data_IF_711906490346
#
_entry.id   IF_711906490346
#
_cell.length_a   1.000
_cell.length_b   1.000
_cell.length_c   1.000
_cell.angle_alpha   90.00
_cell.angle_beta   90.00
_cell.angle_gamma   90.00
#
_symmetry.space_group_name_H-M   'P 1'
#
loop_
_entity.id
_entity.type
_entity.pdbx_description
1 polymer ?
#
# COMPACT_ATOMS: atom_id res chain seq x y z
N UNK A 1 -2.35 27.76 13.79
CA UNK A 1 -1.12 26.72 14.22
C UNK A 1 -1.51 24.79 13.30
N UNK A 2 -0.88 24.86 12.77
CA UNK A 2 -0.37 23.65 12.15
C UNK A 2 -1.09 22.70 12.82
N UNK A 3 -1.90 21.26 11.85
CA UNK A 3 -2.14 19.98 12.95
C UNK A 3 -1.50 18.82 12.03
N UNK A 4 -1.57 17.67 12.34
CA UNK A 4 -0.79 16.29 11.62
C UNK A 4 -2.21 16.39 10.85
N UNK A 5 -1.70 15.70 9.06
CA UNK A 5 -2.22 15.44 8.42
C UNK A 5 -2.16 14.17 8.63
N UNK A 6 -3.16 13.25 8.76
CA UNK A 6 -3.49 11.71 9.12
C UNK A 6 -4.00 11.10 7.52
N UNK A 7 -3.51 9.73 7.43
CA UNK A 7 -4.12 9.26 6.16
C UNK A 7 -4.18 7.76 6.74
N UNK A 8 -5.86 7.22 6.88
CA UNK A 8 -6.02 6.10 7.27
C UNK A 8 -5.96 4.93 6.04
N UNK A 9 -5.00 3.68 5.82
CA UNK A 9 -4.61 3.32 4.58
C UNK A 9 -5.69 2.39 4.33
N UNK A 10 -6.01 2.18 5.35
CA UNK A 10 -7.13 0.82 5.74
C UNK A 10 -8.47 1.67 4.83
N UNK A 11 -9.11 2.65 5.22
CA UNK A 11 -9.91 3.64 4.80
C UNK A 11 -9.75 3.92 3.42
N UNK A 12 -8.62 4.25 2.70
CA UNK A 12 -8.20 4.79 1.51
C UNK A 12 -7.69 3.70 0.45
N UNK A 13 -7.18 2.34 0.84
CA UNK A 13 -6.99 1.43 0.18
C UNK A 13 -5.27 1.62 -0.29
N UNK A 14 -5.31 2.67 -1.27
CA UNK A 14 -4.05 3.23 -1.65
C UNK A 14 -3.92 4.12 -1.42
N UNK A 15 -2.87 4.49 -2.26
CA UNK A 15 -1.78 6.19 -1.54
C UNK A 15 -0.91 6.64 -2.57
N UNK A 16 -1.26 7.40 -3.57
CA UNK A 16 -0.01 8.14 -4.36
C UNK A 16 0.34 9.55 -4.06
N UNK A 17 1.57 9.31 -4.10
CA UNK A 17 2.75 10.85 -3.66
C UNK A 17 3.19 10.46 -5.18
N UNK A 18 3.00 12.17 -5.20
CA UNK A 18 4.07 12.92 -6.58
C UNK A 18 4.43 13.76 -6.31
N UNK A 19 5.80 14.45 -6.06
CA UNK A 19 6.53 15.53 -6.58
C UNK A 19 8.17 15.24 -6.94
N UNK A 20 8.57 16.22 -6.51
CA UNK A 20 10.44 16.17 -6.54
C UNK A 20 10.72 15.39 -6.12
N UNK A 21 11.69 14.47 -6.55
CA UNK A 21 12.56 13.38 -6.19
C UNK A 21 12.82 13.79 -4.43
N UNK A 22 13.76 15.00 -4.48
CA UNK A 22 13.87 14.78 -2.60
C UNK A 22 13.20 14.95 -1.92
N UNK A 23 11.93 15.94 -1.93
CA UNK A 23 10.91 15.85 -0.98
C UNK A 23 10.36 14.40 -1.16
N UNK A 24 9.49 13.91 -2.15
CA UNK A 24 8.97 12.45 -2.82
C UNK A 24 9.45 11.45 -1.50
N UNK A 25 10.89 11.58 -2.02
CA UNK A 25 11.42 10.47 -1.14
C UNK A 25 11.98 10.39 0.36
N UNK A 26 12.09 11.76 0.82
CA UNK A 26 12.15 12.23 2.31
C UNK A 26 10.85 11.72 2.50
N UNK A 27 9.56 12.35 1.83
CA UNK A 27 8.37 12.23 2.62
C UNK A 27 8.30 10.43 2.92
N UNK A 28 8.07 9.54 2.08
CA UNK A 28 7.96 8.38 1.78
C UNK A 28 8.65 7.61 2.72
N UNK A 29 9.71 8.20 2.85
CA UNK A 29 11.02 7.47 4.47
C UNK A 29 9.99 7.69 5.55
N UNK A 30 9.94 9.06 5.36
CA UNK A 30 9.20 9.45 6.86
C UNK A 30 8.05 8.79 6.81
N UNK A 31 6.96 8.37 6.03
CA UNK A 31 5.80 7.61 6.01
C UNK A 31 6.49 6.34 6.30
N UNK A 32 7.01 5.51 5.68
CA UNK A 32 7.65 4.30 6.25
C UNK A 32 8.20 4.00 7.61
N UNK A 33 8.91 4.54 7.91
CA UNK A 33 9.28 4.84 9.64
C UNK A 33 8.74 5.35 10.55
N UNK A 34 7.29 6.08 9.80
CA UNK A 34 6.12 5.80 11.27
C UNK A 34 5.69 4.30 11.31
N UNK A 35 5.23 3.98 10.03
CA UNK A 35 4.67 2.62 10.02
C UNK A 35 5.47 1.75 10.43
N UNK A 36 6.26 1.90 10.65
CA UNK A 36 6.97 0.47 11.14
C UNK A 36 7.97 0.60 12.54
N UNK A 37 7.35 2.09 12.86
CA UNK A 37 7.94 2.34 14.48
C UNK A 37 6.34 2.06 15.16
N UNK A 38 5.36 2.26 14.16
CA UNK A 38 3.90 1.99 15.22
C UNK A 38 3.55 0.46 14.79
N UNK A 39 4.27 0.00 14.24
CA UNK A 39 3.77 -1.43 13.86
C UNK A 39 4.75 -2.55 13.96
N UNK A 40 4.44 -3.51 14.80
CA UNK A 40 5.56 -4.83 15.27
C UNK A 40 6.31 -5.04 13.30
N UNK A 41 6.90 -6.02 13.49
CA UNK A 41 7.14 -6.92 12.22
C UNK A 41 6.21 -8.46 12.42
N UNK A 42 5.71 -8.28 13.46
CA UNK A 42 4.51 -9.59 13.35
C UNK A 42 3.35 -9.02 12.59
N UNK A 43 2.33 -7.79 12.79
CA UNK A 43 1.07 -7.14 12.22
C UNK A 43 1.58 -6.77 10.57
N UNK A 44 2.81 -6.18 10.75
CA UNK A 44 2.60 -5.23 9.31
C UNK A 44 4.03 -5.64 8.12
N UNK A 45 3.76 -5.98 7.11
CA UNK A 45 4.72 -6.34 6.20
C UNK A 45 4.72 -5.50 5.37
N UNK A 46 6.32 -4.44 4.98
CA UNK A 46 6.94 -3.97 3.83
C UNK A 46 7.41 -4.68 2.58
N UNK A 47 6.74 -4.15 1.73
CA UNK A 47 7.53 -4.67 0.22
C UNK A 47 7.84 -3.73 -0.91
N UNK A 48 8.99 -2.96 -1.17
CA UNK A 48 9.73 -2.93 -2.16
C UNK A 48 9.44 -3.11 -3.34
N UNK A 49 8.61 -2.44 -4.38
CA UNK A 49 9.31 -2.25 -5.84
C UNK A 49 9.71 -1.24 -6.16
N UNK A 50 11.02 -1.17 -6.72
CA UNK A 50 11.91 -0.29 -7.21
C UNK A 50 12.56 -0.46 -8.27
N UNK A 51 11.99 -0.98 -9.80
CA UNK A 51 12.44 -1.21 -10.65
C UNK A 51 12.24 -0.51 -12.16
N UNK A 52 12.42 0.75 -11.35
CA UNK A 52 12.06 1.71 -12.97
C UNK A 52 13.34 1.84 -13.25
N UNK A 53 13.49 1.74 -14.70
CA UNK A 53 14.74 1.34 -15.48
C UNK A 53 15.23 3.19 -16.03
N UNK A 54 14.43 3.70 -15.64
CA UNK A 54 14.94 5.72 -16.08
C UNK A 54 15.72 5.66 -14.84
N UNK A 55 15.79 5.30 -13.88
CA UNK A 55 16.71 6.08 -12.96
C UNK A 55 18.15 4.44 -12.84
N UNK A 56 19.54 4.88 -12.39
CA UNK A 56 20.35 3.93 -12.14
C UNK A 56 20.35 2.80 -11.20
N UNK A 57 20.34 1.62 -11.12
CA UNK A 57 20.33 0.66 -10.23
C UNK A 57 21.04 1.31 -9.12
N UNK A 58 22.19 1.69 -8.68
CA UNK A 58 23.22 2.55 -7.71
C UNK A 58 22.20 3.45 -6.96
N UNK A 59 21.50 4.43 -7.57
CA UNK A 59 20.78 5.33 -7.17
C UNK A 59 19.56 4.89 -6.24
N UNK A 60 18.79 3.63 -6.85
CA UNK A 60 17.84 3.10 -6.48
C UNK A 60 18.02 2.36 -5.60
N UNK A 61 18.97 1.86 -4.74
CA UNK A 61 19.45 0.65 -4.06
C UNK A 61 19.87 1.44 -3.14
N UNK A 62 20.70 2.64 -3.38
CA UNK A 62 21.17 3.27 -2.16
C UNK A 62 19.94 3.88 -1.45
N UNK A 63 18.95 4.50 -2.13
CA UNK A 63 18.23 5.39 -2.09
C UNK A 63 17.05 4.13 -0.62
N UNK A 64 17.22 3.32 -0.96
CA UNK A 64 15.68 2.64 -0.12
C UNK A 64 16.73 1.11 0.87
N UNK A 65 18.70 1.74 0.61
CA UNK A 65 19.71 0.42 1.63
C UNK A 65 19.33 0.33 3.24
N UNK A 66 18.47 1.91 3.77
CA UNK A 66 18.04 1.60 5.21
C UNK A 66 16.90 0.95 5.04
N UNK A 67 16.34 0.30 4.61
CA UNK A 67 14.92 -0.70 4.89
C UNK A 67 15.64 -1.72 4.92
N UNK A 68 16.67 -1.73 4.43
CA UNK A 68 17.52 -3.65 4.89
C UNK A 68 17.62 -3.65 6.42
N UNK A 69 17.78 -2.78 7.27
CA UNK A 69 17.47 -2.78 8.45
C UNK A 69 16.50 -3.36 9.63
N UNK A 70 15.22 -2.87 8.35
CA UNK A 70 13.96 -3.16 9.01
C UNK A 70 13.75 -4.57 9.54
N UNK A 71 12.96 -4.95 9.93
CA UNK A 71 12.60 -6.08 10.68
C UNK A 71 10.82 -6.54 9.58
N UNK A 72 10.51 -5.60 9.29
CA UNK A 72 9.00 -5.68 8.54
C UNK A 72 9.55 -5.58 7.16
N UNK A 73 10.74 -5.91 6.41
CA UNK A 73 11.32 -6.67 5.41
C UNK A 73 11.36 -7.74 4.74
N UNK A 74 11.48 -8.51 6.33
CA UNK A 74 12.13 -10.27 6.59
C UNK A 74 10.90 -10.77 5.86
N UNK A 75 10.89 -11.69 4.56
CA UNK A 75 9.84 -12.82 4.20
C UNK A 75 9.71 -13.67 5.98
N UNK A 76 8.21 -13.40 5.85
CA UNK A 76 7.44 -14.72 7.23
C UNK A 76 6.77 -15.75 6.40
N UNK A 77 6.48 -15.54 5.41
CA UNK A 77 5.26 -16.23 4.05
C UNK A 77 5.65 -17.06 3.42
N UNK A 78 7.10 -17.89 3.43
CA UNK A 78 8.11 -18.60 2.58
C UNK A 78 8.23 -18.00 1.30
N UNK A 79 8.55 -16.96 1.25
CA UNK A 79 9.16 -16.22 0.06
C UNK A 79 10.43 -16.71 -0.20
N UNK A 80 10.62 -16.60 -1.43
CA UNK A 80 11.57 -16.95 -1.85
C UNK A 80 13.03 -16.22 -2.01
N UNK A 81 13.51 -15.14 -0.74
CA UNK A 81 13.94 -13.74 -0.61
C UNK A 81 14.96 -14.41 0.07
N UNK A 82 15.93 -13.04 0.47
CA UNK A 82 16.30 -12.64 1.57
C UNK A 82 15.53 -11.33 2.33
N UNK A 83 15.24 -10.46 1.38
CA UNK A 83 14.80 -9.33 1.45
C UNK A 83 13.40 -9.19 0.82
N UNK A 84 12.29 -8.53 0.99
CA UNK A 84 11.20 -8.30 0.39
C UNK A 84 11.41 -6.98 -0.09
N UNK A 85 12.58 -6.82 -1.04
CA UNK A 85 13.09 -5.70 -1.96
C UNK A 85 13.08 -6.21 -3.38
N UNK A 86 12.57 -5.39 -4.24
CA UNK A 86 12.96 -5.78 -5.57
C UNK A 86 13.29 -4.32 -6.18
N UNK A 87 14.63 -4.87 -6.64
CA UNK A 87 15.43 -3.24 -7.56
C UNK A 87 15.55 -3.79 -8.83
N UNK A 88 15.29 -4.78 -9.46
CA UNK A 88 15.26 -5.27 -11.04
C UNK A 88 13.65 -5.93 -11.28
N UNK A 89 13.22 -6.64 -12.56
CA UNK A 89 12.43 -6.71 -12.88
C UNK A 89 11.70 -8.15 -13.31
N UNK A 90 13.31 -9.03 -12.61
CA UNK A 90 12.44 -10.65 -11.86
C UNK A 90 12.35 -10.41 -10.47
N UNK A 91 12.87 -9.67 -9.74
CA UNK A 91 12.18 -9.34 -8.59
C UNK A 91 10.88 -8.81 -8.51
N UNK A 92 10.96 -7.86 -8.75
CA UNK A 92 9.58 -6.89 -9.28
C UNK A 92 8.25 -7.92 -9.39
N UNK A 93 8.80 -9.36 -10.55
CA UNK A 93 7.52 -9.86 -11.17
C UNK A 93 7.21 -11.12 -10.15
N UNK A 94 8.41 -11.80 -9.30
CA UNK A 94 8.50 -12.56 -7.76
C UNK A 94 7.92 -12.08 -6.67
N UNK A 95 7.54 -10.25 -6.51
CA UNK A 95 6.67 -9.77 -5.43
C UNK A 95 5.69 -9.85 -5.56
N UNK A 96 5.67 -9.46 -7.11
CA UNK A 96 4.07 -9.04 -7.66
C UNK A 96 3.24 -10.41 -7.53
N UNK A 97 3.68 -11.13 -8.29
CA UNK A 97 3.23 -12.83 -8.41
C UNK A 97 2.79 -13.53 -6.61
N UNK A 98 3.81 -13.36 -5.88
CA UNK A 98 3.57 -13.65 -4.34
C UNK A 98 2.14 -13.12 -3.75
N UNK A 99 2.04 -11.87 -4.14
CA UNK A 99 0.89 -10.76 -3.32
C UNK A 99 -0.01 -11.26 -4.25
N UNK A 100 -0.46 -11.54 -5.42
CA UNK A 100 -1.43 -11.53 -6.29
C UNK A 100 -2.09 -13.20 -5.61
N UNK A 101 -1.15 -13.80 -5.52
CA UNK A 101 -1.56 -15.34 -5.08
C UNK A 101 -2.00 -15.66 -3.78
N UNK A 102 -1.54 -14.26 -2.84
CA UNK A 102 -2.08 -13.74 -1.10
C UNK A 102 -3.55 -13.52 -1.46
N UNK A 103 -3.53 -12.48 -2.41
CA UNK A 103 -5.19 -12.00 -2.87
C UNK A 103 -5.85 -12.28 -3.06
N UNK A 104 -5.82 -13.56 -4.23
CA UNK A 104 -6.57 -15.33 -4.59
C UNK A 104 -6.95 -15.78 -3.60
N UNK A 105 -5.92 -16.73 -2.94
CA UNK A 105 -6.31 -17.28 -1.68
C UNK A 105 -6.90 -16.48 -0.75
N UNK A 106 -6.92 -15.26 -0.21
CA UNK A 106 -8.05 -14.58 0.44
C UNK A 106 -9.34 -14.73 0.11
N UNK A 107 -9.35 -14.21 -1.33
CA UNK A 107 -10.73 -14.15 -2.00
C UNK A 107 -11.38 -15.49 -2.31
N UNK A 108 -10.61 -16.05 -2.64
CA UNK A 108 -11.01 -17.76 -2.36
C UNK A 108 -11.47 -18.38 -1.08
N UNK A 109 -11.08 -17.97 0.26
CA UNK A 109 -11.51 -17.99 1.49
C UNK A 109 -12.47 -17.44 1.92
N UNK A 110 -12.76 -15.68 1.72
CA UNK A 110 -13.97 -15.48 1.18
C UNK A 110 -15.27 -15.71 1.13
N UNK A 111 -15.27 -16.30 -0.15
CA UNK A 111 -15.78 -16.96 -1.04
C UNK A 111 -16.70 -18.33 -0.25
N UNK A 112 -15.87 -19.24 0.27
CA UNK A 112 -16.04 -20.72 0.35
C UNK A 112 -16.60 -20.00 2.13
N UNK A 113 -16.50 -19.08 2.61
CA UNK A 113 -17.01 -18.84 4.26
C UNK A 113 -18.21 -17.94 4.26
N UNK A 114 -18.52 -17.61 2.64
CA UNK A 114 -19.62 -16.73 2.66
C UNK A 114 -20.74 -17.96 1.90
N UNK A 115 -20.26 -18.90 1.49
CA UNK A 115 -21.20 -20.26 0.79
C UNK A 115 -22.21 -20.78 1.78
N UNK A 116 -21.48 -21.01 2.82
CA UNK A 116 -22.12 -21.73 3.87
C UNK A 116 -23.51 -21.06 4.04
N UNK A 117 -25.01 -22.08 4.37
CA UNK A 117 -25.90 -21.74 5.05
C UNK A 117 -26.08 -20.88 6.60
N UNK A 118 -25.73 -19.40 6.85
CA UNK A 118 -26.02 -18.36 8.14
C UNK A 118 -27.18 -19.02 9.14
N UNK A 119 -27.16 -20.22 9.51
CA UNK A 119 -27.68 -20.78 10.87
C UNK A 119 -27.67 -19.94 11.94
N UNK A 120 -27.97 -19.19 11.98
CA UNK A 120 -28.29 -18.21 13.45
C UNK A 120 -28.64 -16.29 13.59
N UNK A 121 -30.22 -16.49 13.37
CA UNK A 121 -30.88 -15.15 14.11
C UNK A 121 -30.31 -15.65 15.23
N UNK A 122 -30.35 -14.43 16.42
CA UNK A 122 -30.69 -13.38 16.70
C UNK A 122 -29.57 -12.51 17.74
N UNK A 123 -29.32 -11.20 17.12
CA UNK A 123 -29.81 -10.20 18.39
C UNK A 123 -29.16 -8.95 17.43
N UNK A 124 -29.35 -8.35 17.05
CA UNK A 124 -29.35 -6.41 16.85
C UNK A 124 -30.04 -5.51 16.62
N UNK A 125 -30.52 -5.15 17.97
CA UNK A 125 -31.20 -4.26 18.74
C UNK A 125 -30.14 -2.50 18.04
N UNK A 126 -30.62 -1.91 16.77
CA UNK A 126 -30.43 -0.74 16.33
C UNK A 126 -30.77 0.60 17.01
N UNK A 127 -29.50 1.15 17.78
CA UNK A 127 -29.94 2.15 18.34
C UNK A 127 -29.11 3.15 17.04
N UNK A 128 -29.97 3.71 16.57
CA UNK A 128 -29.97 4.92 15.35
C UNK A 128 -29.78 5.53 15.92
N UNK A 129 -28.08 6.61 16.42
CA UNK A 129 -27.83 7.76 16.75
C UNK A 129 -27.36 8.63 14.89
N UNK A 130 -27.74 9.76 14.77
CA UNK A 130 -26.88 10.69 13.89
C UNK A 130 -25.64 11.10 14.42
N UNK A 131 -24.60 9.87 14.26
CA UNK A 131 -23.38 10.26 14.48
C UNK A 131 -22.90 11.07 13.43
N UNK A 132 -22.25 12.62 13.80
CA UNK A 132 -21.27 13.23 13.15
C UNK A 132 -20.18 12.27 12.79
N UNK A 133 -19.95 12.70 11.35
CA UNK A 133 -18.43 11.85 10.39
C UNK A 133 -17.27 12.77 11.57
N UNK A 134 -16.90 11.46 11.94
CA UNK A 134 -15.53 12.05 12.64
C UNK A 134 -14.03 11.07 11.70
N UNK A 135 -13.10 11.95 12.25
CA UNK A 135 -12.12 11.22 11.11
C UNK A 135 -11.47 9.88 11.92
N UNK A 136 -10.64 9.16 11.44
CA UNK A 136 -10.50 7.83 11.61
C UNK A 136 -9.39 8.10 13.05
N UNK A 137 -8.77 8.43 13.16
CA UNK A 137 -7.49 9.29 14.31
C UNK A 137 -8.02 9.60 15.46
N UNK A 138 -9.40 9.76 15.15
CA UNK A 138 -10.55 9.97 16.61
C UNK A 138 -11.30 9.28 16.95
N UNK A 139 -11.85 7.66 16.43
CA UNK A 139 -12.32 7.09 16.79
C UNK A 139 -11.42 5.89 17.22
N UNK A 140 -12.23 5.35 18.55
CA UNK A 140 -11.67 4.60 19.87
C UNK A 140 -11.16 3.01 18.56
N UNK A 141 -10.09 2.24 18.95
CA UNK A 141 -10.14 1.26 18.69
C UNK A 141 -10.83 0.10 19.19
N UNK A 142 -12.26 0.18 18.47
CA UNK A 142 -13.33 -0.48 19.10
C UNK A 142 -13.16 -2.20 18.71
N UNK A 143 -12.29 -2.89 17.75
CA UNK A 143 -12.07 -3.95 17.11
C UNK A 143 -13.08 -3.88 15.60
N UNK A 144 -13.65 -3.12 15.62
CA UNK A 144 -14.82 -3.29 14.70
C UNK A 144 -14.05 -2.63 13.41
N UNK A 145 -13.15 -3.53 12.51
CA UNK A 145 -13.01 -2.60 11.55
C UNK A 145 -13.65 -1.96 10.36
N UNK A 146 -13.76 -0.34 10.14
CA UNK A 146 -14.94 -0.03 8.88
C UNK A 146 -14.74 -0.39 8.09
N UNK A 147 -13.27 -0.86 7.75
CA UNK A 147 -13.25 -0.72 6.04
C UNK A 147 -12.70 -2.57 6.03
N UNK A 148 -13.87 -3.50 6.39
CA UNK A 148 -13.87 -4.78 6.20
C UNK A 148 -13.27 -5.51 6.91
N UNK A 149 -13.39 -6.38 8.01
CA UNK A 149 -13.18 -7.83 8.46
C UNK A 149 -11.78 -8.72 8.18
N UNK A 150 -11.10 -8.03 7.60
CA UNK A 150 -9.67 -9.03 7.39
C UNK A 150 -8.95 -8.72 8.62
N UNK A 151 -8.47 -9.86 9.41
CA UNK A 151 -8.14 -10.12 10.85
C UNK A 151 -6.51 -10.96 10.08
N UNK A 152 -5.86 -10.75 9.24
CA UNK A 152 -4.66 -11.06 8.87
C UNK A 152 -3.66 -10.13 9.41
N UNK A 153 -2.05 -10.42 9.01
CA UNK A 153 -1.08 -9.71 8.76
C UNK A 153 -1.18 -8.53 7.45
N UNK A 154 -1.08 -7.44 8.07
CA UNK A 154 -1.77 -6.14 7.31
C UNK A 154 0.21 -5.80 6.06
N UNK A 155 0.16 -5.44 4.79
CA UNK A 155 1.15 -5.92 3.70
C UNK A 155 0.68 -4.57 3.28
N UNK A 156 2.32 -3.20 3.47
CA UNK A 156 2.44 -1.91 2.39
C UNK A 156 3.76 -2.17 1.09
N UNK A 157 2.95 -2.08 0.06
CA UNK A 157 3.66 -2.52 -0.73
C UNK A 157 4.31 -0.61 -1.79
N UNK A 158 5.22 -0.58 -1.61
CA UNK A 158 5.64 0.93 -1.86
C UNK A 158 6.41 0.35 -3.83
N UNK A 159 5.40 1.26 -4.56
CA UNK A 159 5.64 1.18 -5.80
C UNK A 159 6.59 2.04 -6.21
N UNK A 160 8.17 2.58 -6.11
CA UNK A 160 8.62 3.91 -7.16
C UNK A 160 9.03 3.69 -8.03
N UNK A 161 8.47 4.60 -8.97
CA UNK A 161 8.26 4.71 -10.51
C UNK A 161 7.63 3.53 -11.02
N UNK A 162 8.39 3.24 -12.34
CA UNK A 162 7.55 1.90 -13.15
C UNK A 162 7.97 0.73 -12.72
N UNK A 163 6.95 -0.09 -12.49
CA UNK A 163 7.53 -1.64 -11.95
C UNK A 163 7.85 -2.61 -12.71
N UNK A 164 8.18 -2.14 -14.10
CA UNK A 164 9.07 -2.37 -15.16
C UNK A 164 7.84 -3.57 -16.41
N UNK A 165 7.61 -4.41 -15.99
CA UNK A 165 6.73 -5.46 -17.33
C UNK A 165 5.43 -5.06 -17.43
N UNK A 166 4.38 -5.40 -18.57
CA UNK A 166 3.53 -5.03 -17.93
C UNK A 166 2.42 -5.94 -17.65
N UNK A 167 3.15 -6.90 -17.33
CA UNK A 167 2.34 -7.74 -16.05
C UNK A 167 2.09 -7.63 -15.12
N UNK A 168 3.60 -6.65 -14.90
CA UNK A 168 3.86 -6.44 -13.39
C UNK A 168 2.99 -5.72 -12.67
N UNK A 169 2.90 -4.51 -13.70
CA UNK A 169 2.03 -3.02 -13.94
C UNK A 169 0.24 -3.51 -13.23
N UNK A 170 -0.16 -4.34 -14.45
CA UNK A 170 -1.50 -4.91 -13.82
C UNK A 170 -1.35 -5.71 -12.70
N UNK A 171 -0.65 -6.48 -12.54
CA UNK A 171 -0.46 -6.99 -11.01
C UNK A 171 -0.38 -6.10 -9.96
N UNK A 172 0.08 -4.91 -9.69
CA UNK A 172 0.44 -3.61 -9.10
C UNK A 172 -1.21 -2.86 -9.01
N UNK A 173 -1.76 -3.14 -10.19
CA UNK A 173 -3.05 -2.29 -10.57
C UNK A 173 -4.34 -2.95 -10.00
N UNK A 174 -4.00 -4.22 -9.90
CA UNK A 174 -4.97 -4.65 -9.44
C UNK A 174 -4.93 -4.87 -8.25
N UNK A 175 -3.68 -5.06 -7.25
CA UNK A 175 -3.33 -4.91 -5.85
C UNK A 175 -3.53 -3.79 -5.27
N UNK A 176 -3.60 -2.84 -5.96
CA UNK A 176 -4.04 -1.44 -5.13
C UNK A 176 -5.51 -1.26 -5.34
N UNK A 177 -6.32 -1.91 -6.19
CA UNK A 177 -8.05 -1.73 -5.98
C UNK A 177 -8.63 -2.95 -4.88
N UNK A 178 -8.29 -3.85 -5.59
CA UNK A 178 -8.70 -5.48 -4.89
C UNK A 178 -7.49 -5.82 -3.28
N UNK A 179 -6.54 -5.41 -3.42
CA UNK A 179 -5.72 -5.68 -2.12
C UNK A 179 -6.11 -5.51 -0.88
N UNK A 180 -6.96 -4.01 -0.60
CA UNK A 180 -7.63 -3.68 0.75
C UNK A 180 -7.94 -4.70 1.42
N UNK A 181 -8.87 -5.77 0.87
CA UNK A 181 -9.70 -6.98 1.23
C UNK A 181 -8.84 -8.06 1.56
N UNK A 182 -7.24 -8.35 1.06
CA UNK A 182 -6.97 -9.04 1.82
C UNK A 182 -5.56 -8.53 2.75
N UNK A 183 -5.89 -7.40 3.18
CA UNK A 183 -4.84 -6.39 3.81
C UNK A 183 -3.51 -5.90 3.05
N UNK A 184 -3.42 -5.66 1.99
CA UNK A 184 -2.33 -4.88 0.90
C UNK A 184 -3.04 -3.96 0.45
N UNK A 185 -1.76 -2.97 0.80
CA UNK A 185 -2.00 -1.63 1.08
C UNK A 185 -1.05 -0.96 -0.26
N UNK A 186 -0.93 -0.25 -1.49
CA UNK A 186 -0.18 0.22 -2.12
C UNK A 186 -0.08 1.54 -1.94
N UNK A 187 1.15 2.06 -1.58
CA UNK A 187 1.77 3.58 -1.70
C UNK A 187 3.09 3.72 -3.13
N UNK A 188 2.08 4.55 -3.68
CA UNK A 188 2.29 4.46 -5.33
C UNK A 188 3.93 6.15 -5.23
N UNK A 189 4.54 5.59 -5.49
CA UNK A 189 5.62 7.42 -5.74
C UNK A 189 5.84 7.40 -7.21
N UNK A 190 5.07 9.01 -7.58
CA UNK A 190 5.77 9.20 -9.23
C UNK A 190 6.64 10.85 -8.77
N UNK A 191 7.67 10.68 -9.36
CA UNK A 191 8.10 12.07 -9.73
C UNK A 191 8.01 12.44 -10.67
N UNK A 192 7.38 13.99 -10.42
CA UNK A 192 6.75 15.51 -10.60
C UNK A 192 7.14 16.25 -10.29
N UNK A 193 6.86 17.26 -11.18
CA UNK A 193 7.61 18.84 -11.24
C UNK A 193 6.83 19.16 -9.88
N UNK A 194 7.20 19.74 -9.39
CA UNK A 194 6.07 20.85 -7.98
C UNK A 194 5.30 21.33 -8.42
N UNK A 195 3.86 20.73 -7.72
CA UNK A 195 2.54 21.65 -7.94
C UNK A 195 3.09 23.12 -7.53
N UNK A 196 2.72 24.16 -8.80
CA UNK A 196 2.62 25.12 -8.89
C UNK A 196 1.19 26.06 -9.01
N UNK A 197 0.85 26.72 -8.44
CA UNK A 197 0.24 27.88 -9.27
C UNK A 197 -0.50 28.06 -10.80
N UNK A 198 0.83 27.90 -11.44
CA UNK A 198 1.13 27.76 -12.79
C UNK A 198 1.02 26.43 -13.72
N UNK A 199 0.72 25.58 -12.66
CA UNK A 199 1.02 23.73 -12.92
C UNK A 199 0.01 23.24 -12.10
N UNK A 200 -1.13 23.20 -12.75
CA UNK A 200 -2.50 22.92 -12.18
C UNK A 200 -2.30 21.47 -11.73
N UNK A 201 -2.74 21.00 -10.66
CA UNK A 201 -3.06 19.70 -9.87
C UNK A 201 -3.22 18.75 -10.50
N UNK A 202 -4.20 19.00 -11.83
CA UNK A 202 -4.44 17.90 -12.80
C UNK A 202 -3.45 17.54 -13.85
N UNK A 203 -2.77 18.40 -13.75
CA UNK A 203 -1.24 18.81 -14.96
C UNK A 203 -0.36 17.62 -13.78
N UNK A 204 -0.15 17.77 -12.72
CA UNK A 204 0.90 16.76 -11.74
C UNK A 204 0.12 15.46 -11.77
N UNK A 205 -1.07 15.27 -11.91
CA UNK A 205 -1.62 14.22 -11.95
C UNK A 205 -1.27 12.71 -13.21
N UNK A 206 -1.72 13.90 -14.01
CA UNK A 206 -1.10 13.09 -15.18
C UNK A 206 0.24 13.04 -15.35
N UNK A 207 1.18 13.73 -15.20
CA UNK A 207 2.60 13.79 -15.02
C UNK A 207 3.05 12.10 -14.23
N UNK A 208 1.79 12.25 -13.06
CA UNK A 208 2.35 11.22 -11.90
C UNK A 208 1.79 9.75 -12.82
N UNK A 209 0.67 9.35 -13.63
CA UNK A 209 0.55 8.69 -14.35
C UNK A 209 1.24 8.62 -15.60
N UNK A 210 1.40 8.86 -16.18
CA UNK A 210 2.87 8.76 -17.07
C UNK A 210 4.03 8.35 -16.69
N UNK A 211 4.58 8.80 -15.38
CA UNK A 211 5.54 8.02 -14.50
C UNK A 211 5.08 6.81 -14.23
N UNK A 212 4.50 7.00 -13.42
CA UNK A 212 4.02 5.35 -12.56
C UNK A 212 2.55 5.14 -13.26
N UNK A 213 2.13 4.49 -14.22
CA UNK A 213 1.04 3.90 -14.41
C UNK A 213 -0.13 3.23 -13.69
N UNK A 214 0.53 2.78 -12.41
CA UNK A 214 0.09 2.48 -11.10
C UNK A 214 -1.09 3.86 -10.36
N UNK A 215 -0.34 4.63 -10.60
CA UNK A 215 -0.74 5.79 -9.61
C UNK A 215 -2.40 5.80 -9.93
N UNK A 216 -2.80 6.03 -11.10
CA UNK A 216 -4.08 5.87 -11.63
C UNK A 216 -4.90 5.31 -10.62
N UNK A 217 -4.43 4.23 -9.93
CA UNK A 217 -5.40 2.96 -9.33
C UNK A 217 -4.89 3.88 -7.66
N UNK A 218 -4.53 4.71 -7.50
CA UNK A 218 -4.13 5.04 -6.23
C UNK A 218 -4.56 6.49 -5.77
#
# INVERSE_FOLDING_TARGET
PAVPVTAGLREVGALGLAGPRERLTGLARSVLAQLAALHSADTLEIVLISADRSRPLAERTAEWSWLGWLPQVRPRHGQDCRLLLAHDREQATARAAELLRRLDDHLGDEARSGARPQDTAEDATAATGTVRPQPSWARPDDGTDPAGGFTGPYTVVVVDGDPGGADVREAVARLALEGPRAGVHVVCLAETAAASPTSPVTRTYEAACAVSPVFREC
#
